data_IF_710854651647
#
_entry.id   IF_710854651647
#
_cell.length_a   1.000
_cell.length_b   1.000
_cell.length_c   1.000
_cell.angle_alpha   90.00
_cell.angle_beta   90.00
_cell.angle_gamma   90.00
#
_symmetry.space_group_name_H-M   'P 1'
#
loop_
_entity.id
_entity.type
_entity.pdbx_description
1 polymer ?
#
# COMPACT_ATOMS: atom_id res chain seq x y z
N UNK A 1 7.76 9.10 19.91
CA UNK A 1 7.98 7.89 19.19
C UNK A 1 6.90 7.05 19.10
N UNK A 2 5.73 7.35 18.50
CA UNK A 2 4.01 6.80 18.74
C UNK A 2 3.77 6.45 17.86
N UNK A 3 3.93 7.63 16.46
CA UNK A 3 3.62 7.05 14.96
C UNK A 3 3.30 5.68 14.28
N UNK A 4 4.91 5.30 14.50
CA UNK A 4 5.28 4.20 13.41
C UNK A 4 4.32 2.81 14.21
N UNK A 5 4.09 2.50 15.40
CA UNK A 5 3.41 1.25 15.74
C UNK A 5 1.83 1.63 15.20
N UNK A 6 1.46 2.65 15.45
CA UNK A 6 0.30 3.32 15.10
C UNK A 6 0.02 2.78 13.45
N UNK A 7 0.50 3.77 12.64
CA UNK A 7 0.27 3.15 11.43
C UNK A 7 0.63 1.80 11.07
N UNK A 8 2.19 1.25 11.53
CA UNK A 8 2.37 0.22 10.97
C UNK A 8 1.41 -1.18 11.30
N UNK A 9 0.52 -0.91 12.70
CA UNK A 9 -0.41 -1.80 12.77
C UNK A 9 -1.67 -1.87 12.49
N UNK A 10 -2.16 -0.46 12.04
CA UNK A 10 -3.23 -0.34 11.04
C UNK A 10 -3.22 -1.06 9.91
N UNK A 11 -1.88 -0.77 9.25
CA UNK A 11 -1.73 -1.08 7.99
C UNK A 11 -1.53 -3.19 7.87
N UNK A 12 -1.58 -3.96 9.26
CA UNK A 12 -1.15 -5.18 9.37
C UNK A 12 -2.85 -5.28 9.60
N UNK A 13 -3.72 -5.06 10.56
CA UNK A 13 -4.93 -5.12 10.77
C UNK A 13 -5.94 -5.41 9.91
N UNK A 14 -5.41 -4.19 8.68
CA UNK A 14 -6.60 -4.23 7.44
C UNK A 14 -5.83 -5.47 6.65
N UNK A 15 -4.53 -5.36 6.21
CA UNK A 15 -4.24 -7.03 5.70
C UNK A 15 -4.52 -8.13 6.16
N UNK A 16 -3.89 -8.32 7.10
CA UNK A 16 -4.11 -9.77 7.78
C UNK A 16 -5.33 -10.04 8.32
N UNK A 17 -5.92 -9.47 9.05
CA UNK A 17 -6.61 -9.70 10.38
C UNK A 17 -7.88 -9.47 9.87
N UNK A 18 -8.29 -8.58 8.63
CA UNK A 18 -9.73 -8.09 8.28
C UNK A 18 -9.81 -8.30 6.69
N UNK A 19 -8.74 -8.39 6.23
CA UNK A 19 -8.56 -8.29 4.72
C UNK A 19 -8.40 -9.27 4.15
N UNK A 20 -7.76 -10.79 5.16
CA UNK A 20 -7.55 -11.89 5.18
C UNK A 20 -6.42 -12.08 3.43
N UNK A 21 -5.61 -11.13 3.75
CA UNK A 21 -4.26 -11.29 1.90
C UNK A 21 -3.85 -12.65 2.14
N UNK A 22 -4.37 -13.06 1.30
CA UNK A 22 -3.67 -14.49 0.40
C UNK A 22 -2.47 -13.88 -0.69
N UNK A 23 -1.04 -14.77 -1.33
CA UNK A 23 -0.41 -15.10 -2.17
C UNK A 23 -1.30 -14.96 -3.31
N UNK A 24 -0.37 -13.63 -4.38
CA UNK A 24 -1.00 -13.84 -5.59
C UNK A 24 -2.47 -13.88 -5.73
N UNK A 25 -3.03 -12.70 -4.90
CA UNK A 25 -3.56 -11.66 -4.29
C UNK A 25 -3.70 -10.49 -5.11
N UNK A 26 -4.57 -9.54 -5.77
CA UNK A 26 -4.55 -7.78 -5.83
C UNK A 26 -5.23 -6.97 -5.02
N UNK A 27 -3.83 -6.16 -4.36
CA UNK A 27 -4.14 -5.01 -3.68
C UNK A 27 -4.55 -3.98 -3.86
N UNK A 28 -5.74 -2.99 -3.37
CA UNK A 28 -5.86 -1.54 -4.30
C UNK A 28 -5.16 -0.50 -2.84
N UNK A 29 -4.43 0.14 -2.71
CA UNK A 29 -4.11 1.03 -1.73
C UNK A 29 -4.64 2.28 -1.86
N UNK A 30 -5.39 3.15 -1.32
CA UNK A 30 -5.75 4.25 -1.68
C UNK A 30 -4.80 4.99 -0.63
N UNK A 31 -4.38 6.03 -0.59
CA UNK A 31 -3.63 7.31 0.14
C UNK A 31 -2.27 6.51 -0.08
N UNK A 32 -1.37 5.80 -1.17
CA UNK A 32 -0.38 4.57 -0.39
C UNK A 32 0.73 5.33 -0.31
N UNK A 33 1.22 6.81 -0.72
CA UNK A 33 2.28 7.11 -0.64
C UNK A 33 2.07 7.87 1.08
N UNK A 34 1.06 7.53 1.58
CA UNK A 34 0.68 8.13 3.10
C UNK A 34 1.58 7.35 3.98
N UNK A 35 1.12 7.68 5.31
CA UNK A 35 2.01 6.96 6.43
C UNK A 35 1.16 5.51 6.90
N UNK A 36 -0.01 5.36 6.43
CA UNK A 36 -0.09 3.83 6.83
C UNK A 36 -0.24 2.85 5.10
N UNK A 37 -0.61 3.98 3.96
CA UNK A 37 -0.32 3.30 2.85
C UNK A 37 0.98 2.42 2.40
N UNK A 38 2.03 3.28 3.03
CA UNK A 38 3.66 2.97 2.84
C UNK A 38 4.28 1.70 3.26
N UNK A 39 3.16 1.79 4.71
CA UNK A 39 3.59 0.26 5.15
C UNK A 39 2.80 -0.83 4.58
N UNK A 40 1.81 -0.60 4.31
CA UNK A 40 0.61 -1.65 3.42
C UNK A 40 1.27 -2.24 2.19
N UNK A 41 1.70 -1.20 1.56
CA UNK A 41 2.86 -1.59 0.15
C UNK A 41 3.64 -2.61 0.76
N UNK A 42 4.56 -2.72 1.80
CA UNK A 42 5.72 -3.42 1.59
C UNK A 42 4.90 -4.53 2.51
N UNK A 43 4.21 -4.36 3.59
CA UNK A 43 3.59 -5.55 3.97
C UNK A 43 3.04 -6.36 3.34
N UNK A 44 1.86 -5.82 2.32
CA UNK A 44 1.42 -6.82 0.87
C UNK A 44 1.94 -7.18 -0.21
N UNK A 45 3.44 -6.67 -0.35
CA UNK A 45 4.04 -7.03 -1.06
C UNK A 45 5.20 -8.64 -0.60
N UNK A 46 5.71 -8.02 0.68
CA UNK A 46 6.38 -8.84 1.48
C UNK A 46 5.00 -10.45 1.34
N UNK A 47 4.04 -10.70 1.45
CA UNK A 47 3.30 -11.48 1.46
C UNK A 47 2.59 -12.11 0.07
N UNK A 48 3.46 -11.41 -1.13
CA UNK A 48 3.67 -12.49 -2.26
C UNK A 48 2.13 -11.93 -2.80
N UNK A 49 1.28 -10.56 -2.57
CA UNK A 49 0.19 -10.09 -3.48
C UNK A 49 0.72 -8.82 -4.20
N UNK A 50 -0.72 -8.63 -5.45
CA UNK A 50 0.46 -7.95 -6.07
C UNK A 50 -0.39 -6.54 -5.94
N UNK A 51 0.19 -5.59 -5.88
CA UNK A 51 0.07 -4.34 -5.35
C UNK A 51 -0.77 -2.84 -6.54
N UNK A 52 -1.75 -2.27 -6.35
CA UNK A 52 -1.45 -1.67 -7.21
C UNK A 52 -1.92 -0.11 -6.06
N UNK A 53 -0.91 1.13 -6.21
CA UNK A 53 -0.81 2.11 -4.90
C UNK A 53 -1.56 3.23 -5.61
N UNK A 54 -2.77 4.01 -5.42
CA UNK A 54 -2.90 5.08 -5.23
C UNK A 54 -2.63 6.72 -5.14
N UNK A 55 -1.60 7.28 -5.43
CA UNK A 55 -1.16 8.96 -4.86
C UNK A 55 -0.77 9.45 -5.76
N UNK A 56 -1.06 10.97 -5.84
CA UNK A 56 -0.61 11.95 -6.71
C UNK A 56 1.11 11.43 -7.24
N UNK A 57 0.95 11.70 -8.82
CA UNK A 57 2.02 11.12 -9.84
C UNK A 57 3.69 11.49 -9.25
N UNK A 58 3.56 12.60 -8.13
CA UNK A 58 5.26 13.26 -7.43
C UNK A 58 5.65 11.80 -6.78
N UNK A 59 4.66 10.66 -6.19
CA UNK A 59 4.93 9.54 -5.39
C UNK A 59 5.24 8.25 -5.79
N UNK A 60 4.94 8.53 -7.38
CA UNK A 60 4.74 6.81 -8.02
C UNK A 60 6.19 6.51 -8.14
N UNK A 61 7.25 6.94 -8.09
CA UNK A 61 8.23 6.37 -7.82
C UNK A 61 8.52 5.81 -6.53
N UNK A 62 8.66 6.34 -5.33
CA UNK A 62 8.11 6.14 -4.19
C UNK A 62 8.01 4.70 -3.93
N UNK A 63 6.38 5.12 -4.14
CA UNK A 63 5.41 3.92 -4.35
C UNK A 63 5.98 2.40 -5.01
N UNK A 64 6.43 2.53 -5.93
CA UNK A 64 7.42 0.99 -7.00
C UNK A 64 8.93 1.04 -6.11
N UNK A 65 9.30 2.13 -5.48
CA UNK A 65 10.71 1.45 -4.38
C UNK A 65 10.22 0.93 -3.09
N UNK A 66 8.89 1.00 -2.68
CA UNK A 66 8.47 0.29 -1.76
C UNK A 66 7.82 -0.96 -1.95
N UNK A 67 7.81 -1.42 -3.75
CA UNK A 67 7.22 -2.40 -4.03
C UNK A 67 5.87 -2.38 -4.38
N UNK A 68 4.97 -1.29 -4.89
CA UNK A 68 4.08 -1.29 -5.61
C UNK A 68 4.42 -2.02 -6.89
N UNK A 69 3.16 -2.65 -7.37
CA UNK A 69 3.55 -3.40 -9.40
C UNK A 69 2.94 -1.91 -9.76
N UNK A 70 2.02 -1.26 -9.38
CA UNK A 70 0.95 -0.62 -10.49
C UNK A 70 0.97 0.81 -9.35
N UNK A 71 1.26 1.81 -10.48
CA UNK A 71 0.82 3.13 -9.48
C UNK A 71 -0.10 3.99 -10.36
N UNK A 72 -0.83 4.16 -9.73
CA UNK A 72 -2.43 5.23 -10.28
C UNK A 72 -2.20 6.60 -9.79
N UNK A 73 -2.47 7.44 -10.34
CA UNK A 73 -2.92 8.89 -10.10
C UNK A 73 -4.61 9.35 -10.00
N UNK A 74 -4.68 10.06 -9.05
CA UNK A 74 -6.31 10.04 -9.01
C UNK A 74 -6.46 11.38 -10.11
N UNK A 75 -5.73 12.17 -10.29
CA UNK A 75 -5.88 13.01 -11.70
C UNK A 75 -6.17 12.59 -13.07
N UNK A 76 -5.84 11.28 -12.89
CA UNK A 76 -6.05 10.09 -14.28
C UNK A 76 -7.77 10.02 -14.35
N UNK A 77 -8.75 11.17 -14.68
CA UNK A 77 -9.76 10.97 -15.07
C UNK A 77 -10.45 10.96 -16.36
N UNK A 78 -10.58 10.10 -17.11
CA UNK A 78 -11.07 9.83 -18.33
C UNK A 78 -11.98 10.66 -18.87
#
# INVERSE_FOLDING_TARGET
AGAIPLVGLTAYQSLYDAGHLEENQTVLILGASGGVGSFAIQLAKAKGANVIGIASEKNHEYMKELGADETITYEDTD
#
